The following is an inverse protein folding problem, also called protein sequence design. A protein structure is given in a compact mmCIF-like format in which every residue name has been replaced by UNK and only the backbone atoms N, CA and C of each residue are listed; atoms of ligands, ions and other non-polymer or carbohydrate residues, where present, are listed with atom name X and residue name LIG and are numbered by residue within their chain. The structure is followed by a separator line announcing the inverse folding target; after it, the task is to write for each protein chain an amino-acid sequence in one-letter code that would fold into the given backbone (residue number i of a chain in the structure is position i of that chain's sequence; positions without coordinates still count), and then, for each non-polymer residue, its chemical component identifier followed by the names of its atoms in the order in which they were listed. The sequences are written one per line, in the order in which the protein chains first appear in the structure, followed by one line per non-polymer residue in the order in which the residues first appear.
data_IF_244546950249
#
_entry.id   IF_244546950249
#
_cell.length_a   1.000
_cell.length_b   1.000
_cell.length_c   1.000
_cell.angle_alpha   90.00
_cell.angle_beta   90.00
_cell.angle_gamma   90.00
#
_symmetry.space_group_name_H-M   'P 1'
#
loop_
_entity.id
_entity.type
_entity.pdbx_description
1 polymer ?
#
# COMPACT_ATOMS: atom_id res chain seq x y z
N UNK A 1 -6.34 20.73 25.41
CA UNK A 1 -4.63 21.29 24.85
C UNK A 1 -3.74 20.30 24.93
N UNK A 2 -3.40 19.56 23.97
CA UNK A 2 -2.32 18.72 23.41
C UNK A 2 -2.21 18.93 22.13
N UNK A 3 -1.35 19.81 21.88
CA UNK A 3 -0.37 19.90 20.19
C UNK A 3 0.44 18.51 20.35
N UNK A 4 0.55 18.39 19.27
CA UNK A 4 1.80 18.39 18.47
C UNK A 4 1.37 17.49 17.09
N UNK A 5 0.91 18.53 16.14
CA UNK A 5 1.64 18.69 14.80
C UNK A 5 1.98 17.34 14.14
N UNK A 6 1.13 15.88 14.34
CA UNK A 6 1.36 15.22 13.16
C UNK A 6 0.73 15.66 12.23
N UNK A 7 1.82 15.53 11.14
CA UNK A 7 1.46 16.07 9.66
C UNK A 7 0.43 15.25 8.81
N UNK A 8 -0.62 15.87 8.66
CA UNK A 8 -1.42 15.36 7.93
C UNK A 8 -1.24 13.87 6.58
N UNK A 9 -1.71 13.13 6.39
CA UNK A 9 -0.85 12.44 5.19
C UNK A 9 -0.89 13.19 3.74
N UNK A 10 -1.75 14.13 3.43
CA UNK A 10 -1.79 14.90 2.29
C UNK A 10 -0.37 15.69 2.31
N UNK A 11 0.13 16.29 3.83
CA UNK A 11 0.84 17.11 4.09
C UNK A 11 2.43 15.92 3.60
N UNK A 12 1.97 15.29 3.76
CA UNK A 12 3.68 14.04 4.05
C UNK A 12 3.52 14.14 2.26
N UNK A 13 2.44 13.26 1.76
CA UNK A 13 2.84 13.48 0.46
C UNK A 13 3.01 14.62 -0.36
N UNK A 14 2.63 16.39 0.37
CA UNK A 14 3.31 17.39 -0.79
C UNK A 14 4.57 17.82 -0.11
N UNK A 15 5.76 17.16 0.61
CA UNK A 15 6.58 17.36 2.13
C UNK A 15 7.71 16.16 0.90
N UNK A 16 6.74 15.23 0.45
CA UNK A 16 7.80 14.29 -0.90
C UNK A 16 7.55 14.99 -2.05
N UNK A 17 6.55 15.31 -2.87
CA UNK A 17 6.77 16.10 -4.16
C UNK A 17 7.13 17.52 -3.97
N UNK A 18 7.65 18.17 -2.61
CA UNK A 18 8.79 19.23 -2.25
C UNK A 18 10.35 18.74 -2.02
N UNK A 19 10.61 17.41 -2.30
CA UNK A 19 11.59 16.48 -1.83
C UNK A 19 12.04 16.76 -0.45
N UNK A 20 11.12 17.21 0.58
CA UNK A 20 11.16 17.21 1.90
C UNK A 20 11.20 15.85 3.11
N UNK A 21 10.50 14.52 2.15
CA UNK A 21 10.23 13.76 2.63
C UNK A 21 11.00 12.68 1.32
N UNK A 22 11.56 11.32 2.00
CA UNK A 22 11.51 10.47 0.92
C UNK A 22 10.23 9.42 1.01
N UNK A 23 10.26 8.72 -0.48
CA UNK A 23 8.86 7.74 -0.80
C UNK A 23 8.57 7.18 0.94
N UNK A 24 9.74 6.18 1.11
CA UNK A 24 9.56 5.29 2.16
C UNK A 24 9.09 5.98 3.58
N UNK A 25 9.75 7.48 3.84
CA UNK A 25 8.65 7.66 4.71
C UNK A 25 7.29 8.06 4.80
N UNK A 26 6.50 8.01 3.61
CA UNK A 26 5.40 8.41 3.15
C UNK A 26 4.67 7.13 3.32
N UNK A 27 5.28 6.34 3.03
CA UNK A 27 4.52 5.13 2.88
C UNK A 27 4.61 3.94 5.04
N UNK A 28 5.46 4.92 4.89
CA UNK A 28 5.89 4.19 6.40
C UNK A 28 4.31 5.38 7.26
N UNK A 29 4.56 6.46 7.06
CA UNK A 29 3.05 7.29 7.27
C UNK A 29 1.49 6.34 7.19
N UNK A 30 1.10 5.98 5.84
CA UNK A 30 0.17 5.39 5.34
C UNK A 30 -0.18 4.01 6.07
N UNK A 31 1.24 3.08 6.14
CA UNK A 31 1.13 1.82 6.99
C UNK A 31 1.32 1.61 7.88
N UNK A 32 1.63 2.62 8.87
CA UNK A 32 1.47 2.64 10.49
C UNK A 32 -0.11 2.89 10.91
N UNK A 33 -1.25 3.27 9.77
CA UNK A 33 -2.41 3.17 10.25
C UNK A 33 -2.89 1.55 10.21
N UNK A 34 -3.84 1.69 11.62
CA UNK A 34 -4.37 0.30 12.42
C UNK A 34 -5.53 -0.39 10.90
N UNK A 35 -5.52 -1.50 10.93
CA UNK A 35 -6.39 -2.07 10.03
C UNK A 35 -8.08 -1.35 9.87
N UNK A 36 -8.71 -1.11 10.57
CA UNK A 36 -9.82 -0.51 10.66
C UNK A 36 -9.83 1.10 10.51
N UNK A 37 -8.35 1.56 10.61
CA UNK A 37 -8.36 3.25 9.73
C UNK A 37 -8.61 3.13 7.91
N UNK A 38 -9.06 2.77 7.31
CA UNK A 38 -9.55 2.75 6.07
C UNK A 38 -10.00 3.73 5.71
N UNK A 39 -11.04 4.65 6.86
CA UNK A 39 -11.34 5.76 6.53
C UNK A 39 -10.40 6.98 6.13
N UNK A 40 -9.52 6.98 7.30
CA UNK A 40 -8.82 7.87 6.81
C UNK A 40 -7.77 8.02 5.42
N UNK A 41 -7.34 6.96 4.63
CA UNK A 41 -7.28 6.77 3.31
C UNK A 41 -7.84 6.97 2.38
N UNK A 42 -9.53 7.16 2.91
CA UNK A 42 -10.42 7.48 1.77
C UNK A 42 -10.15 8.84 2.10
N UNK A 43 -10.69 9.52 3.13
CA UNK A 43 -10.20 10.79 3.72
C UNK A 43 -9.17 11.41 2.49
N UNK A 44 -7.71 10.96 2.76
CA UNK A 44 -6.78 11.38 1.88
C UNK A 44 -7.14 11.03 0.17
N UNK A 45 -7.76 10.25 0.07
CA UNK A 45 -8.07 10.68 -1.62
C UNK A 45 -8.72 11.60 -1.91
N UNK A 46 -10.00 11.89 -0.95
CA UNK A 46 -11.11 12.77 -1.49
C UNK A 46 -9.83 14.07 -1.36
N UNK A 47 -9.29 14.50 -0.15
CA UNK A 47 -8.29 15.23 -0.21
C UNK A 47 -7.32 15.61 -1.12
N UNK A 48 -6.87 14.60 -1.68
CA UNK A 48 -5.89 14.61 -3.02
C UNK A 48 -6.40 14.58 -3.78
N UNK A 49 -7.69 15.04 -4.39
CA UNK A 49 -8.23 14.87 -5.47
C UNK A 49 -9.25 16.34 -5.39
N UNK A 50 -9.09 16.75 -4.35
CA UNK A 50 -9.71 18.34 -3.65
C UNK A 50 -8.87 19.39 -4.67
N UNK A 51 -7.10 18.50 -4.57
CA UNK A 51 -6.41 19.55 -5.36
C UNK A 51 -6.39 20.23 -6.65
N UNK A 52 -6.13 21.90 -6.52
CA UNK A 52 -6.53 22.23 -7.73
C UNK A 52 -5.84 21.94 -8.78
N UNK A 53 -4.25 21.23 -8.43
CA UNK A 53 -3.50 20.71 -10.01
C UNK A 53 -4.44 20.06 -10.38
N UNK A 54 -4.74 18.49 -9.59
CA UNK A 54 -5.35 17.40 -10.14
C UNK A 54 -7.05 17.79 -11.18
N UNK A 55 -7.79 18.60 -10.24
CA UNK A 55 -8.61 19.74 -10.70
C UNK A 55 -8.30 19.75 -12.08
N UNK A 56 -7.06 20.63 -12.18
CA UNK A 56 -6.95 21.17 -13.36
C UNK A 56 -6.31 20.60 -14.65
N UNK A 57 -5.53 18.95 -14.01
CA UNK A 57 -5.36 18.34 -14.95
C UNK A 57 -5.95 17.08 -15.51
N UNK A 58 -7.39 17.01 -14.80
CA UNK A 58 -8.27 16.66 -15.40
C UNK A 58 -9.48 17.53 -16.94
N UNK A 59 -9.19 18.58 -16.91
CA UNK A 59 -9.73 19.12 -17.80
C UNK A 59 -8.66 19.99 -19.11
N UNK A 60 -7.46 19.32 -18.71
CA UNK A 60 -6.45 19.65 -20.25
C UNK A 60 -5.65 18.37 -20.48
N UNK A 61 -5.48 18.20 -21.58
CA UNK A 61 -4.68 16.80 -22.25
C UNK A 61 -3.53 17.57 -21.79
N UNK A 62 -2.95 17.00 -21.43
CA UNK A 62 -0.93 17.59 -20.75
C UNK A 62 -0.18 16.60 -22.07
N UNK A 63 0.20 18.31 -22.29
CA UNK A 63 1.49 18.37 -23.50
C UNK A 63 2.43 18.47 -22.78
N UNK A 64 3.24 17.17 -22.68
CA UNK A 64 4.69 17.52 -22.61
C UNK A 64 5.51 16.52 -21.47
N UNK A 65 4.93 15.73 -20.72
CA UNK A 65 4.81 14.31 -20.17
C UNK A 65 4.51 12.78 -20.91
N UNK A 66 5.80 12.55 -21.55
CA UNK A 66 5.35 11.53 -22.28
C UNK A 66 4.89 10.29 -21.43
N UNK A 67 3.57 10.01 -21.44
CA UNK A 67 2.82 8.80 -20.35
C UNK A 67 3.17 7.33 -20.16
N UNK A 68 3.52 6.93 -18.92
CA UNK A 68 4.77 5.99 -19.26
C UNK A 68 4.26 4.61 -19.90
N UNK A 69 4.87 4.06 -20.69
CA UNK A 69 4.33 3.02 -21.58
C UNK A 69 3.75 1.75 -20.63
N UNK A 70 2.81 0.80 -21.30
CA UNK A 70 1.84 -0.34 -20.13
C UNK A 70 3.31 -1.29 -19.68
N UNK A 71 4.32 -1.48 -20.61
CA UNK A 71 6.01 -2.03 -19.99
C UNK A 71 6.39 -1.50 -18.45
N UNK A 72 6.24 -0.30 -18.22
CA UNK A 72 6.66 0.30 -17.23
C UNK A 72 5.37 0.80 -15.98
N UNK A 73 4.15 0.47 -17.00
CA UNK A 73 3.30 0.42 -15.23
C UNK A 73 3.41 -0.99 -15.04
N UNK A 74 3.49 -1.97 -16.01
CA UNK A 74 3.94 -3.63 -15.23
C UNK A 74 5.03 -3.63 -14.81
N UNK A 75 6.20 -2.63 -14.86
CA UNK A 75 7.15 -3.39 -13.91
C UNK A 75 6.71 -2.65 -12.47
N UNK A 76 6.33 -1.33 -12.61
CA UNK A 76 5.48 -0.94 -10.89
C UNK A 76 5.24 -1.45 -10.66
N UNK A 77 4.42 -1.90 -10.90
CA UNK A 77 3.08 -3.18 -10.37
C UNK A 77 3.65 -4.41 -9.95
N UNK A 78 4.24 -5.00 -10.96
CA UNK A 78 5.01 -6.24 -10.43
C UNK A 78 6.19 -6.26 -9.61
N UNK A 79 6.89 -5.11 -9.27
CA UNK A 79 7.99 -4.70 -8.45
C UNK A 79 7.04 -3.89 -7.17
N UNK A 80 6.12 -3.78 -7.42
CA UNK A 80 4.78 -3.21 -5.89
C UNK A 80 4.35 -4.26 -4.78
N UNK A 81 4.70 -3.44 -4.09
CA UNK A 81 4.26 -4.09 -2.90
C UNK A 81 2.61 -3.34 -2.10
N UNK A 82 1.27 -4.22 -1.41
CA UNK A 82 0.28 -3.71 -1.22
C UNK A 82 0.28 -3.66 0.10
N UNK A 83 -1.18 -3.09 0.67
CA UNK A 83 -1.65 -3.18 1.52
C UNK A 83 -3.18 -2.41 1.54
N UNK A 84 -4.47 -3.36 1.97
CA UNK A 84 -5.45 -3.56 1.90
C UNK A 84 -6.24 -3.02 3.40
N UNK A 85 -7.06 -2.32 3.19
CA UNK A 85 -8.13 -2.09 4.58
C UNK A 85 -9.27 -2.64 4.09
N UNK A 86 -9.92 -3.56 4.89
CA UNK A 86 -10.69 -4.19 4.42
C UNK A 86 -12.31 -3.75 5.04
N UNK A 87 -12.46 -3.58 5.76
CA UNK A 87 -13.25 -3.34 6.69
C UNK A 87 -12.97 -2.20 8.49
N UNK A 88 -14.39 -1.29 8.23
CA UNK A 88 -15.39 -1.00 7.77
C UNK A 88 -15.30 -0.45 6.47
N UNK A 89 -14.25 0.27 6.20
CA UNK A 89 -13.92 1.07 4.98
C UNK A 89 -13.25 1.05 4.04
N UNK A 90 -13.57 -0.02 2.99
CA UNK A 90 -12.49 -0.56 1.96
C UNK A 90 -11.74 0.82 1.45
N UNK A 91 -10.23 -0.02 1.47
CA UNK A 91 -9.80 1.02 0.50
C UNK A 91 -7.86 0.36 0.75
N UNK A 92 -7.44 0.64 -0.41
CA UNK A 92 -6.29 0.06 -0.32
C UNK A 92 -5.23 1.26 -0.88
N UNK A 93 -3.61 0.36 -0.24
CA UNK A 93 -2.33 1.28 -1.09
C UNK A 93 -1.53 0.19 -1.99
N UNK A 94 -1.01 0.73 -3.07
CA UNK A 94 -0.06 -0.02 -3.90
C UNK A 94 1.44 1.27 -4.14
N UNK A 95 2.18 0.29 -3.34
CA UNK A 95 3.55 0.92 -3.00
C UNK A 95 4.56 0.60 -4.32
N UNK A 96 4.60 1.18 -5.11
CA UNK A 96 5.74 0.61 -6.60
C UNK A 96 7.28 1.48 -6.42
N UNK A 97 8.09 1.25 -7.14
CA UNK A 97 9.21 1.95 -7.09
C UNK A 97 9.05 3.30 -7.13
N UNK A 98 8.61 3.77 -8.20
CA UNK A 98 9.12 5.07 -8.27
C UNK A 98 7.22 6.07 -7.91
N UNK A 99 6.13 5.37 -7.44
CA UNK A 99 4.41 5.83 -7.29
C UNK A 99 4.08 4.83 -6.52
N UNK A 100 2.93 5.95 -5.85
CA UNK A 100 2.14 5.20 -4.46
C UNK A 100 0.90 5.29 -5.23
N UNK A 101 0.25 4.59 -5.17
CA UNK A 101 -1.73 4.40 -5.28
C UNK A 101 -2.48 4.25 -4.29
N UNK A 102 -3.44 4.86 -4.67
CA UNK A 102 -4.48 5.24 -3.38
C UNK A 102 -5.63 4.93 -3.90
N UNK A 103 -7.13 3.92 -3.65
CA UNK A 103 -7.82 3.60 -3.94
C UNK A 103 -8.77 3.29 -3.13
N UNK A 104 -10.24 3.87 -3.17
CA UNK A 104 -11.44 3.27 -2.35
C UNK A 104 -12.46 2.67 -3.26
N UNK A 105 -11.93 1.89 -4.16
CA UNK A 105 -12.57 1.25 -5.09
C UNK A 105 -13.59 1.70 -5.88
N UNK A 106 -13.77 3.23 -5.65
CA UNK A 106 -14.88 4.08 -6.36
C UNK A 106 -13.93 5.13 -6.91
N UNK A 107 -13.10 5.56 -6.13
CA UNK A 107 -12.19 6.89 -6.23
C UNK A 107 -10.62 6.07 -5.99
N UNK A 108 -9.63 6.49 -6.87
CA UNK A 108 -8.16 6.69 -6.70
C UNK A 108 -7.17 7.62 -7.43
N UNK A 109 -5.85 7.63 -6.85
CA UNK A 109 -5.05 8.58 -7.16
C UNK A 109 -4.17 7.78 -7.25
N UNK A 110 -2.63 8.01 -8.38
CA UNK A 110 -1.55 8.17 -8.69
C UNK A 110 -0.92 9.38 -7.92
N UNK A 111 0.10 9.23 -6.92
CA UNK A 111 0.85 9.92 -6.25
C UNK A 111 2.09 9.83 -6.69
N UNK A 112 3.33 10.79 -7.53
CA UNK A 112 4.85 10.14 -7.71
C UNK A 112 5.17 11.75 -7.06
N UNK A 113 6.48 12.02 -7.04
CA UNK A 113 7.43 13.35 -6.85
C UNK A 113 7.11 13.96 -8.12
N UNK A 114 6.58 14.12 -9.40
CA UNK A 114 6.59 14.86 -10.20
C UNK A 114 4.98 15.37 -9.90
N UNK A 115 3.83 14.65 -8.99
CA UNK A 115 2.75 15.32 -8.12
C UNK A 115 1.46 13.93 -7.95
N UNK A 116 0.11 14.42 -8.28
CA UNK A 116 -0.75 14.01 -8.08
C UNK A 116 -1.88 13.46 -9.19
N UNK A 117 -2.17 12.50 -9.80
CA UNK A 117 -2.96 12.56 -10.87
C UNK A 117 -4.01 12.06 -10.79
N UNK A 118 -5.56 11.88 -10.79
CA UNK A 118 -6.85 11.11 -10.27
C UNK A 118 -6.85 10.05 -11.57
N UNK A 119 -7.24 8.90 -10.64
CA UNK A 119 -7.94 7.55 -11.37
C UNK A 119 -9.69 7.52 -11.85
N UNK A 120 -9.50 6.75 -13.07
CA UNK A 120 -10.77 6.64 -13.37
C UNK A 120 -11.59 5.60 -12.35
N UNK A 121 -13.33 5.41 -11.61
CA UNK A 121 -13.88 4.23 -11.16
C UNK A 121 -13.35 3.21 -12.02
N UNK A 122 -13.20 2.81 -13.19
CA UNK A 122 -13.14 1.08 -13.43
C UNK A 122 -11.73 1.15 -12.88
N UNK A 123 -10.62 1.82 -13.10
CA UNK A 123 -9.29 1.52 -12.91
C UNK A 123 -8.89 1.49 -10.99
N UNK A 124 -9.53 2.21 -10.58
CA UNK A 124 -9.99 2.80 -9.38
C UNK A 124 -10.37 0.48 -8.34
N UNK A 125 -11.72 0.39 -9.18
CA UNK A 125 -12.25 -0.89 -8.89
C UNK A 125 -11.22 -2.08 -8.69
N UNK A 126 -10.47 -1.87 -10.22
CA UNK A 126 -9.60 -3.00 -10.99
C UNK A 126 -8.46 -3.08 -9.31
N UNK A 127 -7.82 -2.12 -8.99
CA UNK A 127 -6.82 -1.90 -8.31
C UNK A 127 -6.74 -2.20 -6.76
N UNK A 128 -7.98 -2.22 -6.28
CA UNK A 128 -8.25 -2.38 -4.60
C UNK A 128 -8.58 -4.09 -5.46
N UNK A 129 -9.02 -4.55 -5.89
CA UNK A 129 -9.22 -5.80 -5.83
C UNK A 129 -7.97 -6.83 -6.00
N UNK A 130 -7.05 -5.78 -6.91
CA UNK A 130 -5.32 -6.36 -6.94
C UNK A 130 -4.61 -5.81 -5.52
N UNK A 131 -4.67 -4.88 -5.19
CA UNK A 131 -4.51 -4.63 -2.94
C UNK A 131 -4.80 -5.90 -2.52
N UNK A 132 -5.93 -6.40 -2.50
CA UNK A 132 -6.67 -7.45 -1.67
C UNK A 132 -5.88 -8.68 -1.83
N UNK A 133 -6.00 -9.00 -3.39
CA UNK A 133 -5.16 -10.21 -3.96
C UNK A 133 -3.60 -10.19 -3.80
N UNK A 134 -3.29 -9.12 -3.55
CA UNK A 134 -1.76 -9.34 -3.28
C UNK A 134 -1.90 -9.49 -1.37
N UNK A 135 -2.38 -8.89 -1.03
CA UNK A 135 -2.61 -9.25 0.51
C UNK A 135 -2.57 -10.77 0.81
N UNK A 136 -3.49 -11.26 0.63
CA UNK A 136 -4.50 -12.51 0.41
C UNK A 136 -3.42 -13.49 -0.32
N UNK A 137 -2.69 -13.73 -1.23
CA UNK A 137 -1.44 -14.07 -1.56
C UNK A 137 -0.27 -14.30 -0.51
N UNK A 138 0.07 -12.99 0.02
CA UNK A 138 1.16 -13.08 0.64
C UNK A 138 1.02 -13.22 2.06
N UNK A 139 -0.70 -13.88 2.34
CA UNK A 139 -1.16 -13.86 4.02
C UNK A 139 -0.72 -15.60 4.01
N UNK A 140 -1.36 -16.01 2.89
CA UNK A 140 -1.22 -17.39 2.90
C UNK A 140 0.12 -18.16 2.80
N UNK A 141 1.10 -17.50 1.94
CA UNK A 141 2.57 -18.25 1.97
C UNK A 141 3.15 -17.98 3.64
N UNK A 142 2.47 -16.61 3.99
CA UNK A 142 3.21 -16.65 5.58
C UNK A 142 2.55 -17.67 6.42
N UNK A 143 1.46 -17.69 6.42
CA UNK A 143 0.62 -19.41 6.75
C UNK A 143 1.14 -20.11 6.50
N UNK A 144 1.88 -20.84 5.35
CA UNK A 144 2.50 -21.99 5.07
C UNK A 144 4.13 -22.64 5.90
N UNK A 145 4.37 -20.99 5.49
CA UNK A 145 6.01 -21.00 6.17
C UNK A 145 5.90 -21.27 7.54
N UNK A 146 4.97 -20.55 8.41
CA UNK A 146 4.71 -20.77 10.02
C UNK A 146 4.23 -22.57 10.05
N UNK A 147 4.14 -22.55 9.26
CA UNK A 147 3.36 -24.06 9.40
C UNK A 147 4.55 -24.93 9.53
N UNK A 148 5.16 -24.48 7.94
CA UNK A 148 6.48 -25.38 7.97
C UNK A 148 7.50 -25.47 9.37
N UNK A 149 7.68 -24.13 9.72
CA UNK A 149 8.63 -23.91 10.74
C UNK A 149 7.81 -24.97 12.39
N UNK A 150 6.80 -24.73 11.96
CA UNK A 150 6.14 -25.76 13.63
C UNK A 150 5.72 -27.23 13.21
N UNK A 151 6.28 -27.80 12.22
CA UNK A 151 6.22 -28.96 12.06
C UNK A 151 7.49 -29.25 12.06
N UNK A 152 9.11 -28.79 11.74
CA UNK A 152 10.28 -28.86 12.09
C UNK A 152 10.85 -29.37 13.66
N UNK A 153 9.88 -28.26 14.75
CA UNK A 153 10.46 -27.80 15.38
C UNK A 153 9.43 -29.25 16.42
N UNK A 154 8.52 -30.08 15.93
CA UNK A 154 7.73 -30.90 16.35
C UNK A 154 8.98 -31.96 16.44
N UNK A 155 9.38 -32.15 15.04
CA UNK A 155 10.33 -33.17 14.46
C UNK A 155 11.38 -33.19 15.22
N UNK A 156 11.93 -32.08 15.54
CA UNK A 156 13.45 -32.04 16.33
C UNK A 156 13.28 -32.20 17.45
N UNK A 157 11.76 -31.84 18.16
CA UNK A 157 11.31 -32.35 19.56
C UNK A 157 11.21 -33.61 19.76
N UNK A 158 10.43 -34.45 18.79
CA UNK A 158 10.47 -35.55 18.97
C UNK A 158 11.80 -36.54 18.59
N UNK A 159 12.16 -35.83 17.83
CA UNK A 159 13.74 -36.54 18.10
C UNK A 159 14.78 -36.44 19.12
N UNK A 160 14.77 -35.47 19.91
CA UNK A 160 15.45 -35.25 20.98
C UNK A 160 14.54 -35.84 22.11
N UNK A 161 13.85 -36.66 22.00
CA UNK A 161 13.29 -37.26 23.17
C UNK A 161 13.24 -38.94 22.78
N UNK A 162 13.35 -39.32 22.05
CA UNK A 162 13.98 -40.84 21.52
C UNK A 162 15.46 -40.90 21.76
N UNK A 163 15.70 -40.35 22.40
CA UNK A 163 17.51 -40.62 22.84
C UNK A 163 17.51 -40.81 24.08
N UNK A 164 16.61 -40.48 25.11
CA UNK A 164 16.23 -40.90 26.78
C UNK A 164 16.27 -41.86 26.50
N UNK A 165 17.70 -42.61 27.21
CA UNK A 165 17.51 -44.29 27.21
C UNK A 165 17.49 -43.85 29.03
N UNK A 166 16.29 -44.83 29.51
CA UNK A 166 16.16 -44.50 30.67
C UNK A 166 17.18 -45.08 31.59
N UNK A 167 18.40 -44.70 31.93
CA UNK A 167 18.94 -45.28 32.57
C UNK A 167 18.37 -45.64 34.63
N UNK A 168 17.93 -47.22 34.23
CA UNK A 168 17.61 -48.31 35.19
C UNK A 168 19.07 -48.38 36.03
#
# INVERSE_FOLDING_TARGET
MSDQNEPSLISAVQAWQATQLTQEEVVTRFTSLPRDEGHVVRQAITDLLALPEVTATAAAPSAGSAAPTTDAWRAELMAGRARAWNSPDPAGLLVGPTVLILTDGQRGVVISAAGTRALSGSVSASLLLLCQTIVMAQNALNEREMGTLRQQRIESASTSMSEIDIIS
#
